data_IF_132213591801
#
_entry.id   IF_132213591801
#
_cell.length_a   1.000
_cell.length_b   1.000
_cell.length_c   1.000
_cell.angle_alpha   90.00
_cell.angle_beta   90.00
_cell.angle_gamma   90.00
#
_symmetry.space_group_name_H-M   'P 1'
#
loop_
_entity.id
_entity.type
_entity.pdbx_description
1 polymer ?
#
# COMPACT_ATOMS: atom_id res chain seq x y z
N UNK A 1 -13.90 12.36 3.34
CA UNK A 1 -12.37 12.63 3.98
C UNK A 1 -11.11 12.55 2.68
N UNK A 2 -10.61 13.42 3.13
CA UNK A 2 -9.53 12.82 1.73
C UNK A 2 -7.67 12.46 3.08
N UNK A 3 -7.64 11.39 2.24
CA UNK A 3 -6.29 10.63 2.86
C UNK A 3 -5.59 10.82 2.33
N UNK A 4 -4.08 10.50 2.51
CA UNK A 4 -2.83 10.53 2.18
C UNK A 4 -2.16 8.98 2.50
N UNK A 5 -1.80 8.50 0.79
CA UNK A 5 -1.51 7.32 0.64
C UNK A 5 -0.42 6.99 0.34
N UNK A 6 1.08 6.40 1.02
CA UNK A 6 2.45 5.96 0.73
C UNK A 6 1.97 4.57 -0.53
N UNK A 7 2.80 5.26 -1.59
CA UNK A 7 3.19 4.29 -2.78
C UNK A 7 4.39 3.53 -2.93
N UNK A 8 4.93 2.72 -2.66
CA UNK A 8 6.15 2.22 -3.09
C UNK A 8 6.42 0.95 -3.74
N UNK A 9 6.65 1.46 -4.71
CA UNK A 9 7.41 0.65 -6.32
C UNK A 9 9.11 1.05 -6.77
N UNK A 10 10.14 0.18 -7.21
CA UNK A 10 11.23 0.52 -7.96
C UNK A 10 10.76 1.43 -9.19
N UNK A 11 9.84 0.83 -9.67
CA UNK A 11 9.30 1.27 -11.15
C UNK A 11 8.55 2.22 -10.97
N UNK A 12 9.34 3.60 -11.93
CA UNK A 12 8.78 4.88 -12.38
C UNK A 12 7.06 4.66 -13.00
N UNK A 13 7.29 3.53 -13.97
CA UNK A 13 6.26 3.45 -14.90
C UNK A 13 5.16 3.04 -13.58
N UNK A 14 5.27 1.85 -13.02
CA UNK A 14 3.92 1.41 -11.78
C UNK A 14 3.64 2.43 -11.21
N UNK A 15 4.36 3.30 -10.79
CA UNK A 15 4.27 4.51 -10.20
C UNK A 15 3.19 5.77 -10.79
N UNK A 16 3.57 5.08 -11.77
CA UNK A 16 2.42 6.68 -12.56
C UNK A 16 1.20 5.40 -13.55
N UNK A 17 1.21 4.63 -13.85
CA UNK A 17 0.04 3.76 -13.75
C UNK A 17 -0.92 3.82 -12.15
N UNK A 18 -0.42 3.91 -10.76
CA UNK A 18 -1.08 4.30 -9.78
C UNK A 18 -1.40 5.08 -9.54
N UNK A 19 -0.88 5.84 -9.92
CA UNK A 19 -1.33 7.69 -9.55
C UNK A 19 -2.32 8.11 -10.61
N UNK A 20 -2.32 7.10 -11.69
CA UNK A 20 -3.49 7.75 -12.77
C UNK A 20 -4.44 6.76 -12.22
N UNK A 21 -4.65 5.49 -11.43
CA UNK A 21 -5.78 5.17 -11.18
C UNK A 21 -6.42 5.78 -9.65
N UNK A 22 -5.60 6.42 -9.09
CA UNK A 22 -5.95 7.11 -7.62
C UNK A 22 -6.72 8.00 -8.28
N UNK A 23 -6.69 9.21 -9.40
CA UNK A 23 -6.57 10.19 -9.77
C UNK A 23 -8.29 9.93 -10.24
N UNK A 24 -8.49 8.72 -11.05
CA UNK A 24 -9.85 8.29 -11.20
C UNK A 24 -10.48 8.05 -10.68
N UNK A 25 -10.55 7.07 -9.13
CA UNK A 25 -10.86 6.32 -8.26
C UNK A 25 -11.22 7.64 -6.81
N UNK A 26 -9.76 7.79 -6.65
CA UNK A 26 -10.03 9.16 -5.64
C UNK A 26 -9.24 10.21 -5.84
N UNK A 27 -9.98 10.83 -6.45
CA UNK A 27 -9.20 12.62 -7.15
C UNK A 27 -8.84 13.30 -5.83
N UNK A 28 -9.49 13.37 -4.68
CA UNK A 28 -9.50 14.15 -3.65
C UNK A 28 -8.39 13.73 -2.66
N UNK A 29 -7.96 12.49 -2.65
CA UNK A 29 -6.68 11.76 -1.82
C UNK A 29 -5.67 12.04 -2.55
N UNK A 30 -4.36 12.39 -1.24
CA UNK A 30 -3.10 12.61 -1.91
C UNK A 30 -2.33 11.64 -1.91
N UNK A 31 -1.15 11.42 -3.35
CA UNK A 31 0.14 10.25 -3.01
C UNK A 31 1.31 10.54 -2.98
N UNK A 32 1.54 9.93 -2.15
CA UNK A 32 3.38 9.90 -1.37
C UNK A 32 4.36 8.57 -2.43
N UNK A 33 5.09 9.28 -3.81
CA UNK A 33 5.89 8.24 -4.11
C UNK A 33 6.82 8.17 -3.72
N UNK A 34 7.36 6.66 -3.55
CA UNK A 34 8.94 6.23 -2.91
C UNK A 34 9.24 4.98 -4.02
N UNK A 35 10.48 5.04 -3.93
CA UNK A 35 10.89 4.29 -4.77
C UNK A 35 11.80 3.14 -4.03
N UNK A 36 11.91 3.33 -2.75
CA UNK A 36 12.69 2.12 -1.98
C UNK A 36 12.13 1.76 -0.50
N UNK A 37 12.72 1.19 0.55
CA UNK A 37 12.52 1.08 1.95
C UNK A 37 13.02 2.30 2.67
N UNK A 38 13.96 2.33 2.45
CA UNK A 38 14.16 3.62 3.31
C UNK A 38 13.64 5.23 2.79
N UNK A 39 13.15 5.35 1.40
CA UNK A 39 12.14 6.65 1.12
C UNK A 39 11.11 6.73 2.45
N UNK A 40 10.88 5.13 1.66
CA UNK A 40 9.20 4.91 2.57
C UNK A 40 9.39 5.04 3.99
N UNK A 41 10.03 4.67 4.65
CA UNK A 41 10.21 4.82 6.17
C UNK A 41 10.52 6.00 6.41
N UNK A 42 11.36 6.87 5.78
CA UNK A 42 11.05 8.41 5.95
C UNK A 42 9.44 9.18 5.87
N UNK A 43 8.96 8.45 5.21
CA UNK A 43 7.79 9.33 4.49
C UNK A 43 5.91 8.79 5.69
N UNK A 44 6.41 7.42 6.17
CA UNK A 44 5.53 6.50 7.10
C UNK A 44 4.77 7.29 7.75
N UNK A 45 5.68 8.37 8.30
CA UNK A 45 4.84 8.61 9.33
C UNK A 45 3.82 10.29 9.09
N UNK A 46 3.82 10.40 7.72
CA UNK A 46 3.05 11.36 7.12
C UNK A 46 1.87 10.95 6.61
N UNK A 47 1.60 9.70 6.39
CA UNK A 47 0.74 8.79 5.59
C UNK A 47 -0.65 8.12 6.71
N UNK A 48 -1.80 7.48 5.73
CA UNK A 48 -2.74 7.07 6.62
C UNK A 48 -2.72 6.18 6.13
N UNK A 49 -2.26 5.35 4.72
CA UNK A 49 -2.65 4.52 4.01
C UNK A 49 -1.11 3.78 3.44
N UNK A 50 -0.86 2.19 3.15
CA UNK A 50 0.26 2.55 2.21
C UNK A 50 0.20 1.04 1.30
N UNK A 51 0.75 1.50 0.22
CA UNK A 51 0.40 0.09 -0.82
C UNK A 51 2.01 -0.08 -1.18
N UNK A 52 2.45 -1.07 -0.87
CA UNK A 52 3.52 -1.99 -1.32
C UNK A 52 3.95 -2.91 -2.13
N UNK A 53 4.89 -2.48 -2.77
CA UNK A 53 5.47 -3.68 -4.37
C UNK A 53 6.18 -4.69 -3.30
N UNK A 54 5.83 -5.92 -3.44
CA UNK A 54 6.32 -6.99 -3.20
C UNK A 54 8.13 -6.70 -3.80
N UNK A 55 8.41 -7.13 -4.85
CA UNK A 55 9.23 -7.13 -5.76
C UNK A 55 10.22 -6.03 -5.79
N UNK A 56 11.02 -5.35 -4.57
CA UNK A 56 12.21 -4.31 -4.88
C UNK A 56 13.57 -4.90 -4.25
N UNK A 57 14.39 -4.01 -5.07
CA UNK A 57 16.00 -4.49 -4.97
C UNK A 57 16.03 -4.22 -3.12
N UNK A 58 17.03 -5.09 -2.96
CA UNK A 58 17.54 -5.60 -1.37
C UNK A 58 16.38 -5.69 -0.49
N UNK A 59 15.23 -5.24 -0.46
CA UNK A 59 14.45 -5.71 0.69
C UNK A 59 13.25 -6.07 -0.04
N UNK A 60 11.94 -6.89 0.35
CA UNK A 60 10.84 -7.51 0.10
C UNK A 60 10.28 -6.61 0.39
N UNK A 61 8.74 -6.56 -0.34
CA UNK A 61 7.77 -5.81 0.37
C UNK A 61 7.66 -6.42 1.61
N UNK A 62 7.40 -7.34 2.27
CA UNK A 62 6.79 -7.92 3.55
C UNK A 62 7.99 -7.61 4.73
N UNK A 63 8.95 -7.44 3.91
CA UNK A 63 9.72 -7.63 5.27
C UNK A 63 9.74 -5.86 5.85
N UNK A 64 9.35 -4.95 4.51
CA UNK A 64 9.22 -3.17 4.65
C UNK A 64 7.76 -3.02 5.34
N UNK A 65 6.55 -3.89 5.48
CA UNK A 65 5.42 -3.83 5.48
C UNK A 65 5.80 -4.92 7.67
N UNK A 66 6.49 -5.95 8.06
CA UNK A 66 6.97 -6.14 8.96
C UNK A 66 7.23 -4.59 9.88
N UNK A 67 8.07 -3.61 9.10
CA UNK A 67 8.40 -3.18 9.78
C UNK A 67 7.65 -1.77 10.02
N UNK A 68 7.11 -1.12 9.15
CA UNK A 68 5.91 -0.44 8.96
C UNK A 68 5.04 -0.90 9.68
N UNK A 69 4.53 -1.91 10.29
CA UNK A 69 3.57 -2.52 11.12
C UNK A 69 3.82 -2.63 12.93
N UNK A 70 5.29 -2.64 12.78
CA UNK A 70 5.58 -2.85 14.09
C UNK A 70 5.39 -0.83 15.05
N UNK A 71 5.74 0.21 14.12
CA UNK A 71 5.91 1.48 14.48
C UNK A 71 4.24 1.46 14.10
N UNK A 72 3.60 1.45 13.21
CA UNK A 72 2.03 1.35 12.76
C UNK A 72 1.00 0.50 12.73
N UNK A 73 1.06 -0.30 13.93
CA UNK A 73 0.04 -1.37 14.17
C UNK A 73 -1.56 -1.42 13.43
N UNK A 74 -1.72 0.18 13.28
CA UNK A 74 -3.34 0.07 12.95
C UNK A 74 -2.94 0.49 11.53
N UNK A 75 -2.39 0.91 10.68
CA UNK A 75 -2.31 1.53 9.60
C UNK A 75 -3.00 -0.04 8.39
N UNK A 76 -3.50 0.81 7.51
CA UNK A 76 -4.22 -0.18 6.73
C UNK A 76 -3.13 -0.22 5.54
N UNK A 77 -2.90 -1.66 4.82
CA UNK A 77 -1.77 -1.68 4.39
C UNK A 77 -1.78 -2.73 3.39
N UNK A 78 -1.71 -2.78 1.75
CA UNK A 78 -1.57 -3.71 1.29
C UNK A 78 -0.20 -3.90 0.80
N UNK A 79 0.18 -5.27 -0.14
CA UNK A 79 1.16 -5.73 -0.77
C UNK A 79 0.52 -5.49 -1.98
N UNK A 80 1.34 -5.79 -3.06
CA UNK A 80 0.72 -5.54 -4.30
C UNK A 80 1.62 -6.55 -5.40
N UNK A 81 1.32 -7.43 -5.78
CA UNK A 81 2.59 -8.73 -6.52
C UNK A 81 1.49 -9.27 -7.36
N UNK A 82 2.58 -9.64 -8.64
CA UNK A 82 2.16 -10.49 -9.41
C UNK A 82 2.37 -12.25 -8.59
N UNK A 83 2.77 -12.08 -7.83
CA UNK A 83 3.25 -13.52 -7.45
C UNK A 83 2.32 -13.92 -6.33
N UNK A 84 1.35 -14.53 -6.74
CA UNK A 84 0.19 -15.03 -5.95
C UNK A 84 0.14 -16.38 -5.28
N UNK A 85 1.62 -16.72 -4.69
CA UNK A 85 1.84 -18.11 -4.10
C UNK A 85 0.70 -18.12 -2.84
N UNK A 86 0.71 -18.94 -2.19
CA UNK A 86 -0.04 -19.35 -1.10
C UNK A 86 0.44 -18.67 0.07
N UNK A 87 2.35 -18.63 0.24
CA UNK A 87 3.25 -18.75 1.29
C UNK A 87 2.96 -16.91 1.20
N UNK A 88 2.95 -15.99 0.06
CA UNK A 88 3.36 -14.61 0.25
C UNK A 88 1.97 -14.32 0.45
N UNK A 89 1.12 -14.39 -0.08
CA UNK A 89 -0.60 -14.22 0.67
C UNK A 89 -0.79 -14.67 2.22
N UNK A 90 -0.35 -15.72 2.47
CA UNK A 90 -0.04 -16.02 3.85
C UNK A 90 0.35 -14.94 5.10
N UNK A 91 1.56 -14.96 4.58
CA UNK A 91 2.44 -13.85 5.32
C UNK A 91 2.17 -12.48 5.47
N UNK A 92 1.52 -11.89 4.34
CA UNK A 92 0.73 -10.58 4.16
C UNK A 92 -0.50 -10.70 5.41
N UNK A 93 -1.29 -11.39 5.77
CA UNK A 93 -2.81 -12.04 6.49
C UNK A 93 -1.85 -11.89 7.46
N UNK A 94 -0.85 -12.82 7.80
CA UNK A 94 -0.37 -12.47 9.23
C UNK A 94 -0.03 -10.89 9.65
N UNK A 95 0.27 -10.19 8.70
CA UNK A 95 0.95 -9.00 8.95
C UNK A 95 -0.70 -7.78 9.54
N UNK A 96 -1.74 -8.45 8.79
CA UNK A 96 -2.72 -7.91 8.89
C UNK A 96 -2.53 -6.89 7.30
N UNK A 97 -2.26 -7.00 6.69
CA UNK A 97 -2.09 -6.58 5.21
C UNK A 97 -2.90 -7.30 4.26
N UNK A 98 -3.43 -6.08 3.02
CA UNK A 98 -4.23 -6.70 1.92
C UNK A 98 -3.23 -7.11 0.66
N UNK A 99 -3.92 -7.72 0.01
CA UNK A 99 -3.02 -8.43 -1.05
C UNK A 99 -3.93 -7.91 -2.68
N UNK A 100 -3.01 -7.57 -3.05
CA UNK A 100 -3.66 -6.71 -4.44
C UNK A 100 -2.74 -7.36 -5.55
N UNK A 101 -3.25 -8.33 -6.60
CA UNK A 101 -2.38 -9.24 -7.63
C UNK A 101 -2.35 -8.38 -8.70
N UNK A 102 -1.34 -7.97 -9.39
CA UNK A 102 -0.84 -7.37 -10.97
C UNK A 102 -0.97 -8.35 -11.29
N UNK A 103 -2.27 -7.36 -12.69
CA UNK A 103 -1.97 -5.98 -12.77
C UNK A 103 -2.85 -5.95 -12.07
N UNK A 104 -2.48 -4.59 -12.16
CA UNK A 104 -3.52 -3.82 -11.13
C UNK A 104 -5.01 -3.41 -11.68
N UNK A 105 -5.74 -3.69 -10.45
CA UNK A 105 -7.28 -3.36 -11.22
C UNK A 105 -8.07 -1.96 -11.03
N UNK A 106 -8.65 -1.16 -11.42
CA UNK A 106 -9.40 0.25 -10.80
C UNK A 106 -10.14 -0.61 -9.58
N UNK A 107 -10.84 -1.96 -10.19
CA UNK A 107 -12.21 -2.72 -8.99
C UNK A 107 -10.95 -2.84 -7.85
N UNK A 108 -9.88 -3.54 -7.93
CA UNK A 108 -9.18 -4.37 -6.96
C UNK A 108 -8.55 -3.08 -5.65
N UNK A 109 -8.25 -2.15 -6.03
CA UNK A 109 -7.39 -0.65 -5.56
C UNK A 109 -8.75 0.18 -5.28
N UNK A 110 -10.03 0.03 -5.46
CA UNK A 110 -11.21 0.34 -5.31
C UNK A 110 -11.17 0.05 -4.22
N UNK A 111 -11.74 -1.03 -4.16
CA UNK A 111 -11.92 -2.03 -2.55
C UNK A 111 -11.38 -2.27 -1.74
N UNK A 112 -10.10 -2.20 -1.99
CA UNK A 112 -8.89 -1.78 -0.51
C UNK A 112 -9.16 -0.46 -0.09
N UNK A 113 -8.84 0.49 -1.21
CA UNK A 113 -9.21 1.74 -0.25
C UNK A 113 -10.81 2.11 0.21
N UNK A 114 -11.78 1.55 0.17
CA UNK A 114 -12.95 1.93 0.50
C UNK A 114 -12.83 0.89 1.82
N UNK A 115 -12.02 -0.13 2.17
CA UNK A 115 -11.97 -0.94 3.28
C UNK A 115 -11.16 -0.04 3.91
N UNK A 116 -9.87 0.29 3.87
CA UNK A 116 -9.03 1.06 4.60
C UNK A 116 -9.87 2.87 4.97
N UNK A 117 -10.62 3.30 4.10
CA UNK A 117 -11.20 4.62 4.44
C UNK A 117 -12.27 4.07 5.82
N UNK A 118 -13.05 2.91 5.44
CA UNK A 118 -13.75 2.53 7.08
C UNK A 118 -13.12 2.37 8.11
N UNK A 119 -11.80 1.27 8.11
CA UNK A 119 -11.11 1.06 9.10
C UNK A 119 -10.84 2.58 9.86
N UNK A 120 -10.35 3.44 8.76
CA UNK A 120 -9.73 4.86 9.71
C UNK A 120 -10.70 5.46 10.07
N UNK A 121 -12.01 5.67 9.77
CA UNK A 121 -12.82 6.31 10.25
C UNK A 121 -13.98 5.70 11.43
N UNK A 122 -13.61 4.53 11.43
CA UNK A 122 -13.94 3.33 12.92
C UNK A 122 -13.11 4.24 13.89
N UNK A 123 -11.79 4.11 13.28
CA UNK A 123 -10.73 3.91 14.37
C UNK A 123 -10.80 5.59 15.25
N UNK A 124 -11.10 6.85 14.13
CA UNK A 124 -11.10 8.28 14.86
C UNK A 124 -12.22 7.94 15.46
N UNK A 125 -13.42 7.19 15.64
CA UNK A 125 -14.39 7.62 16.38
C UNK A 125 -14.30 6.95 17.71
#
# INVERSE_FOLDING_TARGET
MSYKVLVVDDSKLARMVMAGAFRRIRPEWSLVETANADEALAAVGTVDIALIDFNMPGTDGLELVARIRKSHPGMPLAVVSANIQDEIIGRARELNAGFIPKPLTDEALAAFLLGAALRLKKAAT
#
